data_IF_711693066736
#
_entry.id   IF_711693066736
#
_cell.length_a   1.000
_cell.length_b   1.000
_cell.length_c   1.000
_cell.angle_alpha   90.00
_cell.angle_beta   90.00
_cell.angle_gamma   90.00
#
_symmetry.space_group_name_H-M   'P 1'
#
loop_
_entity.id
_entity.type
_entity.pdbx_description
1 polymer ?
#
# COMPACT_ATOMS: atom_id res chain seq x y z
N UNK A 1 13.48 -18.06 -21.50
CA UNK A 1 13.36 -16.95 -21.41
C UNK A 1 12.79 -15.60 -22.22
N UNK A 2 11.22 -15.58 -22.34
CA UNK A 2 10.61 -14.76 -23.26
C UNK A 2 9.72 -13.75 -23.13
N UNK A 3 9.80 -13.08 -21.73
CA UNK A 3 9.58 -12.05 -21.68
C UNK A 3 9.90 -10.89 -22.19
N UNK A 4 11.16 -10.76 -22.48
CA UNK A 4 11.98 -9.82 -23.06
C UNK A 4 11.43 -9.30 -24.13
N UNK A 5 10.91 -10.51 -24.83
CA UNK A 5 10.39 -10.15 -26.36
C UNK A 5 9.06 -10.11 -26.47
N UNK A 6 8.29 -9.50 -25.07
CA UNK A 6 6.59 -9.28 -25.10
C UNK A 6 6.62 -7.63 -25.41
N UNK A 7 5.65 -7.65 -25.89
CA UNK A 7 5.63 -6.28 -26.70
C UNK A 7 3.85 -5.77 -26.33
N UNK A 8 3.84 -4.39 -26.69
CA UNK A 8 2.06 -3.64 -26.00
C UNK A 8 1.27 -4.58 -27.02
N UNK A 9 1.62 -4.90 -28.49
CA UNK A 9 0.56 -5.27 -29.13
C UNK A 9 -0.08 -6.78 -29.20
N UNK A 10 0.80 -7.50 -28.05
CA UNK A 10 0.66 -9.02 -27.87
C UNK A 10 -0.42 -8.76 -26.38
N UNK A 11 -0.73 -7.73 -25.72
CA UNK A 11 -1.21 -7.31 -24.67
C UNK A 11 -2.82 -7.16 -25.25
N UNK A 12 -3.86 -7.54 -24.30
CA UNK A 12 -5.42 -7.75 -24.89
C UNK A 12 -6.37 -6.35 -23.57
N UNK A 13 -7.34 -6.36 -23.81
CA UNK A 13 -7.87 -5.54 -22.43
C UNK A 13 -7.46 -4.85 -20.82
N UNK A 14 -7.61 -5.15 -19.92
CA UNK A 14 -6.72 -4.87 -18.57
C UNK A 14 -5.54 -4.76 -18.58
N UNK A 15 -4.81 -5.79 -19.19
CA UNK A 15 -3.51 -6.24 -18.71
C UNK A 15 -2.74 -5.23 -20.09
N UNK A 16 -3.39 -4.45 -21.22
CA UNK A 16 -2.71 -4.00 -21.98
C UNK A 16 -3.29 -2.41 -21.23
N UNK A 17 -4.37 -1.97 -20.95
CA UNK A 17 -4.55 -0.70 -20.05
C UNK A 17 -3.51 -0.89 -19.15
N UNK A 18 -3.25 -1.62 -18.16
CA UNK A 18 -1.98 -1.47 -17.27
C UNK A 18 -0.57 -1.29 -18.03
N UNK A 19 -0.13 -1.75 -18.75
CA UNK A 19 1.03 -1.61 -19.56
C UNK A 19 1.28 -0.57 -20.18
N UNK A 20 0.21 0.02 -20.56
CA UNK A 20 0.29 1.61 -20.74
C UNK A 20 0.33 2.64 -19.62
N UNK A 21 -0.15 2.29 -18.47
CA UNK A 21 0.38 3.21 -17.36
C UNK A 21 1.16 3.36 -16.90
N UNK A 22 2.03 1.66 -16.87
CA UNK A 22 3.35 1.58 -15.80
C UNK A 22 4.78 1.22 -17.30
N UNK A 23 3.99 1.33 -18.26
CA UNK A 23 4.73 0.86 -19.63
C UNK A 23 5.72 -0.60 -19.13
N UNK A 24 5.80 -0.74 -21.21
CA UNK A 24 6.45 -2.55 -20.97
C UNK A 24 7.32 -3.07 -20.28
N UNK A 25 8.35 -2.36 -19.77
CA UNK A 25 9.31 -2.71 -18.33
C UNK A 25 8.79 -3.38 -17.57
N UNK A 26 7.87 -2.60 -16.88
CA UNK A 26 7.28 -2.42 -15.67
C UNK A 26 6.40 -3.69 -15.46
N UNK A 27 5.33 -3.22 -16.35
CA UNK A 27 4.94 -4.61 -16.38
C UNK A 27 5.15 -6.00 -16.50
N UNK A 28 6.34 -6.58 -17.58
CA UNK A 28 7.38 -7.60 -17.62
C UNK A 28 7.86 -7.67 -16.40
N UNK A 29 8.44 -6.94 -15.52
CA UNK A 29 8.53 -7.55 -14.03
C UNK A 29 7.01 -7.81 -13.41
N UNK A 30 6.20 -7.25 -13.11
CA UNK A 30 5.01 -7.51 -12.61
C UNK A 30 4.40 -9.14 -13.01
N UNK A 31 4.56 -8.86 -14.78
CA UNK A 31 4.01 -10.65 -14.59
C UNK A 31 5.43 -11.62 -14.28
N UNK A 32 6.88 -11.26 -14.11
CA UNK A 32 7.89 -12.01 -13.51
C UNK A 32 7.68 -12.36 -12.43
N UNK A 33 7.20 -11.45 -11.46
CA UNK A 33 7.32 -11.54 -10.08
C UNK A 33 5.63 -11.92 -9.35
N UNK A 34 4.80 -11.72 -10.21
CA UNK A 34 3.29 -12.22 -9.82
C UNK A 34 2.48 -12.93 -10.69
N UNK A 35 2.89 -13.29 -12.15
CA UNK A 35 2.25 -13.81 -12.58
C UNK A 35 1.44 -15.56 -12.36
N UNK A 36 0.55 -15.29 -12.67
CA UNK A 36 -0.40 -16.16 -11.83
C UNK A 36 -1.43 -15.83 -10.35
N UNK A 37 -0.96 -15.24 -10.05
CA UNK A 37 -1.23 -14.57 -8.78
C UNK A 37 -2.88 -13.44 -8.85
N UNK A 38 -3.41 -12.93 -8.16
CA UNK A 38 -4.72 -12.24 -8.41
C UNK A 38 -4.23 -11.02 -7.13
N UNK A 39 -3.69 -9.94 -7.92
CA UNK A 39 -3.34 -8.45 -7.05
C UNK A 39 -4.70 -7.66 -7.23
N UNK A 40 -4.97 -7.65 -5.68
CA UNK A 40 -5.76 -6.29 -5.71
C UNK A 40 -5.02 -4.97 -5.91
N UNK A 41 -5.26 -4.12 -6.80
CA UNK A 41 -5.00 -2.66 -6.70
C UNK A 41 -5.22 -1.99 -5.80
N UNK A 42 -4.79 -1.54 -4.31
CA UNK A 42 -5.63 -0.66 -3.81
C UNK A 42 -6.19 0.86 -4.45
N UNK A 43 -7.77 0.84 -3.93
CA UNK A 43 -7.82 2.72 -3.99
C UNK A 43 -6.60 3.63 -3.52
N UNK A 44 -6.50 4.62 -4.11
CA UNK A 44 -6.19 5.81 -3.97
C UNK A 44 -5.98 6.68 -1.80
N UNK A 45 -7.26 6.79 -2.19
CA UNK A 45 -7.64 6.78 -0.71
C UNK A 45 -6.88 6.33 0.09
N UNK A 46 -6.76 4.64 0.14
CA UNK A 46 -6.96 3.82 1.11
C UNK A 46 -5.37 3.68 1.35
N UNK A 47 -4.98 4.15 0.34
CA UNK A 47 -2.69 4.02 0.50
C UNK A 47 -2.65 4.93 1.12
N UNK A 48 -3.30 6.64 0.56
CA UNK A 48 -3.20 7.51 1.41
C UNK A 48 -3.17 7.60 2.72
N UNK A 49 -4.61 7.03 3.14
CA UNK A 49 -5.20 7.21 4.24
C UNK A 49 -3.99 5.68 5.27
N UNK A 50 -3.51 4.77 4.61
CA UNK A 50 -2.72 4.26 5.17
C UNK A 50 -1.01 4.77 5.50
N UNK A 51 -0.74 5.59 4.65
CA UNK A 51 0.68 6.35 5.24
C UNK A 51 0.66 7.45 5.44
N UNK A 52 -0.64 7.80 5.88
CA UNK A 52 -1.03 8.80 6.81
C UNK A 52 -0.43 8.12 8.48
N UNK A 53 -1.64 7.35 8.45
CA UNK A 53 -1.40 6.25 9.63
C UNK A 53 -0.27 6.02 10.11
N UNK A 54 0.38 5.77 9.09
CA UNK A 54 2.01 5.11 9.28
C UNK A 54 2.99 6.01 9.62
N UNK A 55 2.04 7.38 9.22
CA UNK A 55 2.98 8.60 9.87
C UNK A 55 2.86 9.13 11.22
N UNK A 56 1.34 9.22 10.82
CA UNK A 56 0.31 9.36 12.68
C UNK A 56 1.64 8.24 13.83
N UNK A 57 1.50 7.42 13.52
CA UNK A 57 1.94 6.85 14.39
C UNK A 57 3.62 6.37 14.63
N UNK A 58 4.15 6.97 13.07
CA UNK A 58 6.04 6.99 13.41
C UNK A 58 5.93 8.42 14.51
N UNK A 59 5.37 9.18 14.34
CA UNK A 59 5.53 10.20 14.91
C UNK A 59 4.86 10.66 16.47
N UNK A 60 4.00 9.56 17.19
CA UNK A 60 3.46 9.50 18.64
C UNK A 60 4.51 9.06 19.31
N UNK A 61 4.75 9.59 20.06
CA UNK A 61 5.69 9.95 21.42
C UNK A 61 4.97 8.70 22.75
N UNK A 62 3.58 8.39 22.99
CA UNK A 62 2.86 8.05 23.96
C UNK A 62 2.13 8.78 24.61
N UNK A 63 1.95 10.05 24.60
CA UNK A 63 0.53 11.31 24.77
C UNK A 63 0.61 12.16 23.97
N UNK A 64 1.16 12.55 22.22
CA UNK A 64 0.96 13.88 22.03
C UNK A 64 -0.37 13.54 21.01
N UNK A 65 -1.25 13.16 21.87
CA UNK A 65 -2.63 12.74 20.85
C UNK A 65 -3.47 14.20 20.16
N UNK A 66 -3.49 15.06 20.83
CA UNK A 66 -4.04 16.32 20.96
C UNK A 66 -3.04 16.94 19.66
N UNK A 67 -1.84 16.58 19.88
CA UNK A 67 -0.63 17.83 19.03
C UNK A 67 -0.69 16.89 17.17
N UNK A 68 -1.03 15.70 17.42
CA UNK A 68 -1.23 15.09 16.25
C UNK A 68 -2.77 15.32 15.40
N UNK A 69 -3.73 15.26 15.87
CA UNK A 69 -5.00 15.32 16.17
C UNK A 69 -5.23 16.91 15.14
N UNK A 70 -4.24 17.81 15.71
CA UNK A 70 -4.21 19.13 14.48
C UNK A 70 -3.39 19.25 13.86
N UNK A 71 -2.47 18.67 13.67
CA UNK A 71 -1.10 18.39 12.86
C UNK A 71 -2.07 17.72 11.70
N UNK A 72 -2.41 16.70 11.57
CA UNK A 72 -3.06 15.97 10.47
C UNK A 72 -4.54 16.42 10.31
N UNK A 73 -5.28 17.56 11.02
CA UNK A 73 -6.81 18.04 11.22
C UNK A 73 -7.35 16.88 11.07
N UNK A 74 -7.40 16.11 12.39
CA UNK A 74 -8.17 14.61 12.50
C UNK A 74 -9.05 14.68 13.86
N UNK A 75 -9.69 14.12 14.07
CA UNK A 75 -10.50 13.95 15.68
C UNK A 75 -9.41 12.99 16.50
N UNK A 76 -9.12 13.83 17.72
CA UNK A 76 -8.14 12.72 18.53
C UNK A 76 -8.95 11.42 18.78
N UNK A 77 -10.00 11.12 18.90
CA UNK A 77 -10.44 9.88 18.59
C UNK A 77 -10.13 8.46 17.41
N UNK A 78 -9.96 9.85 16.21
CA UNK A 78 -9.34 8.80 15.51
C UNK A 78 -8.45 9.09 14.91
N UNK A 79 -7.67 9.80 16.07
CA UNK A 79 -5.51 9.16 16.10
C UNK A 79 -5.60 8.08 16.84
N UNK A 80 -6.72 8.39 18.45
CA UNK A 80 -6.13 6.82 19.37
C UNK A 80 -6.80 5.84 18.36
N UNK A 81 -7.45 5.25 17.38
CA UNK A 81 -8.32 4.84 16.46
C UNK A 81 -7.01 3.99 15.88
N UNK A 82 -5.97 5.21 15.39
CA UNK A 82 -5.49 4.74 14.34
C UNK A 82 -4.10 4.03 15.54
N UNK A 83 -3.50 4.76 16.05
CA UNK A 83 -2.48 4.44 17.08
C UNK A 83 -2.63 2.59 17.61
N UNK A 84 -4.15 2.48 17.95
CA UNK A 84 -4.29 0.83 18.80
C UNK A 84 -4.50 -0.06 17.63
N UNK A 85 -4.97 0.67 16.48
CA UNK A 85 -4.68 -0.31 15.28
C UNK A 85 -3.44 -0.81 14.77
N UNK A 86 -2.84 0.18 14.82
CA UNK A 86 -1.13 -0.27 14.27
C UNK A 86 -0.17 -1.06 15.38
N UNK A 87 -0.66 -0.87 16.64
CA UNK A 87 -0.26 -1.62 17.52
C UNK A 87 -0.57 -3.00 17.48
N UNK A 88 -2.13 -3.29 17.13
CA UNK A 88 -2.51 -4.09 17.23
C UNK A 88 -1.98 -5.20 15.79
N UNK A 89 -1.42 -4.36 14.48
CA UNK A 89 -1.04 -5.21 13.57
C UNK A 89 0.43 -5.56 13.95
N UNK A 90 0.84 -4.87 14.06
CA UNK A 90 2.56 -4.84 14.41
C UNK A 90 2.75 -6.27 15.45
N UNK A 91 1.98 -6.20 16.57
CA UNK A 91 2.19 -7.40 17.59
C UNK A 91 1.51 -8.87 16.17
N UNK A 92 0.48 -8.80 15.83
CA UNK A 92 0.42 -9.63 15.32
C UNK A 92 1.59 -10.14 13.85
N UNK A 93 1.86 -9.22 13.29
CA UNK A 93 3.15 -9.73 12.26
C UNK A 93 4.01 -10.51 12.95
N UNK A 94 4.48 -9.92 14.13
CA UNK A 94 5.62 -10.52 14.71
C UNK A 94 5.49 -11.72 15.56
N UNK A 95 3.95 -12.62 15.92
CA UNK A 95 3.59 -13.64 16.22
C UNK A 95 3.65 -14.79 14.85
N UNK A 96 3.96 -14.06 13.69
CA UNK A 96 3.41 -14.94 12.25
C UNK A 96 4.55 -15.54 11.78
N UNK A 97 5.91 -15.25 12.70
CA UNK A 97 7.23 -15.73 12.44
C UNK A 97 7.60 -16.64 12.94
N UNK A 98 6.46 -17.62 13.90
CA UNK A 98 6.80 -18.99 14.44
C UNK A 98 6.36 -20.14 13.81
#
# INVERSE_FOLDING_TARGET
MTLDKLTMEQLHGSQLEIAEVIGIEAYRKLVASYGGSSIYISKADSVMNGLRDAEIFRRFDGSNYLELAHAFNLAENTIRDIIYRQSTDREAHQMTFF
#
